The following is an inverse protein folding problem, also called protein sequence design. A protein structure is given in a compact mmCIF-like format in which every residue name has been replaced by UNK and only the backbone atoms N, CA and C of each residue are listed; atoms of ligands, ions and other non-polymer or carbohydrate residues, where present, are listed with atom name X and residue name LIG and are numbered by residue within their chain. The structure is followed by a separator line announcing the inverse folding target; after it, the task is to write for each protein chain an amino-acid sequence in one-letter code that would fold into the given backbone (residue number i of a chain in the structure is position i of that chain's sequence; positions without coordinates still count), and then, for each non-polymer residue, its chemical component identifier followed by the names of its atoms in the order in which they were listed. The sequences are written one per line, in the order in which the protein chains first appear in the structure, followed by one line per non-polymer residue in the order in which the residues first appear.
data_IF_930791442894
#
_entry.id   IF_930791442894
#
_cell.length_a   1.000
_cell.length_b   1.000
_cell.length_c   1.000
_cell.angle_alpha   90.00
_cell.angle_beta   90.00
_cell.angle_gamma   90.00
#
_symmetry.space_group_name_H-M   'P 1'
#
loop_
_entity.id
_entity.type
_entity.pdbx_description
1 polymer ?
#
# COMPACT_ATOMS: atom_id res chain seq x y z
N UNK A 1 11.34 -31.70 90.61
CA UNK A 1 12.26 -30.82 91.16
C UNK A 1 13.28 -30.01 89.95
N UNK A 2 12.86 -28.79 90.29
CA UNK A 2 13.40 -27.62 89.21
C UNK A 2 13.18 -27.68 87.97
N UNK A 3 12.44 -26.27 87.40
CA UNK A 3 12.33 -25.57 86.57
C UNK A 3 13.35 -25.32 85.27
N UNK A 4 12.35 -24.72 84.02
CA UNK A 4 12.98 -23.45 83.29
C UNK A 4 13.16 -24.20 81.96
N UNK A 5 13.19 -24.04 80.58
CA UNK A 5 12.66 -22.09 80.15
C UNK A 5 12.67 -22.13 78.47
N UNK A 6 12.38 -21.66 77.93
CA UNK A 6 11.64 -20.48 76.80
C UNK A 6 12.82 -21.19 76.02
N UNK A 7 11.86 -20.87 74.30
CA UNK A 7 11.86 -19.59 73.14
C UNK A 7 11.80 -20.96 71.47
N UNK A 8 10.83 -20.15 71.26
CA UNK A 8 10.07 -19.95 69.54
C UNK A 8 11.63 -19.80 68.30
N UNK A 9 10.70 -20.77 66.99
CA UNK A 9 10.87 -19.72 65.76
C UNK A 9 9.68 -20.90 65.34
N UNK A 10 8.20 -20.05 65.17
CA UNK A 10 7.14 -20.15 63.65
C UNK A 10 8.21 -19.32 62.54
N UNK A 11 8.40 -20.51 61.68
CA UNK A 11 9.08 -20.72 60.53
C UNK A 11 8.00 -20.38 59.24
N UNK A 12 7.93 -19.25 58.59
CA UNK A 12 7.41 -18.40 57.42
C UNK A 12 7.04 -19.02 56.43
N UNK A 13 6.09 -20.01 55.49
CA UNK A 13 6.25 -20.12 54.21
C UNK A 13 5.20 -19.27 53.56
N UNK A 14 5.51 -18.05 52.83
CA UNK A 14 4.85 -17.69 52.22
C UNK A 14 5.82 -16.88 50.89
N UNK A 15 5.35 -17.71 49.42
CA UNK A 15 5.77 -17.17 48.49
C UNK A 15 6.47 -17.54 47.00
N UNK A 16 5.75 -18.31 46.76
CA UNK A 16 5.86 -18.35 44.91
C UNK A 16 4.57 -18.98 44.57
N UNK A 17 3.81 -18.03 43.86
CA UNK A 17 2.87 -17.85 43.67
C UNK A 17 1.73 -17.03 43.05
N UNK A 18 2.73 -15.75 42.58
CA UNK A 18 2.42 -14.57 42.11
C UNK A 18 2.96 -13.74 40.96
N UNK A 19 4.04 -14.53 40.12
CA UNK A 19 5.08 -14.07 39.48
C UNK A 19 4.33 -14.19 38.07
N UNK A 20 3.65 -15.38 37.73
CA UNK A 20 2.86 -15.83 36.53
C UNK A 20 1.32 -14.94 36.37
N UNK A 21 0.81 -14.62 36.70
CA UNK A 21 -0.48 -13.77 36.90
C UNK A 21 -0.16 -12.56 35.84
N UNK A 22 0.90 -11.93 35.77
CA UNK A 22 0.83 -10.30 35.91
C UNK A 22 1.81 -10.32 34.16
N UNK A 23 2.11 -11.16 33.31
CA UNK A 23 3.00 -11.77 32.01
C UNK A 23 2.17 -11.32 31.17
N UNK A 24 0.72 -11.56 30.97
CA UNK A 24 0.13 -11.48 29.11
C UNK A 24 0.17 -10.04 28.91
N UNK A 25 0.06 -9.03 29.84
CA UNK A 25 -0.42 -7.77 29.10
C UNK A 25 0.81 -6.97 28.57
N UNK A 26 2.27 -7.45 29.35
CA UNK A 26 3.67 -6.65 29.20
C UNK A 26 3.55 -7.05 27.61
N UNK A 27 3.88 -9.05 27.30
CA UNK A 27 3.60 -9.27 25.97
C UNK A 27 2.85 -8.34 24.95
N UNK A 28 1.69 -8.39 25.29
CA UNK A 28 0.63 -7.87 24.41
C UNK A 28 0.95 -6.80 23.91
N UNK A 29 1.08 -5.41 24.85
CA UNK A 29 1.78 -4.49 25.28
C UNK A 29 3.03 -3.59 24.21
N UNK A 30 3.98 -5.12 24.64
CA UNK A 30 5.32 -5.08 23.49
C UNK A 30 5.18 -5.19 22.19
N UNK A 31 4.53 -6.11 22.02
CA UNK A 31 3.71 -7.02 20.81
C UNK A 31 3.61 -5.66 19.60
N UNK A 32 2.56 -5.01 20.55
CA UNK A 32 1.49 -3.55 19.94
C UNK A 32 2.07 -2.58 19.86
N UNK A 33 3.27 -2.16 20.55
CA UNK A 33 4.33 -1.21 20.27
C UNK A 33 5.15 -1.40 19.04
N UNK A 34 5.54 -2.93 18.99
CA UNK A 34 6.41 -3.28 17.92
C UNK A 34 5.71 -3.15 16.30
N UNK A 35 4.46 -3.46 16.46
CA UNK A 35 3.74 -3.62 15.43
C UNK A 35 3.32 -1.57 15.02
N UNK A 36 3.44 -1.33 15.47
CA UNK A 36 3.14 0.33 15.50
C UNK A 36 4.80 1.29 15.12
N UNK A 37 5.43 0.81 15.86
CA UNK A 37 6.33 1.24 14.91
C UNK A 37 6.77 0.68 13.35
N UNK A 38 6.78 -0.41 13.48
CA UNK A 38 6.73 -1.47 12.04
C UNK A 38 5.33 -0.96 11.10
N UNK A 39 4.50 -0.15 11.39
CA UNK A 39 3.83 0.79 10.41
C UNK A 39 3.94 2.01 10.00
N UNK A 40 4.63 2.67 11.48
CA UNK A 40 5.19 4.42 11.38
C UNK A 40 6.28 4.00 10.30
N UNK A 41 7.06 2.97 10.28
CA UNK A 41 8.08 3.03 9.38
C UNK A 41 8.03 2.40 8.05
N UNK A 42 7.17 1.66 7.91
CA UNK A 42 6.05 1.20 6.79
C UNK A 42 5.79 2.70 6.14
N UNK A 43 5.09 3.50 6.59
CA UNK A 43 4.46 4.65 5.98
C UNK A 43 5.59 5.20 5.87
N UNK A 44 5.99 5.54 6.39
CA UNK A 44 7.57 6.51 6.23
C UNK A 44 8.20 5.92 4.57
N UNK A 45 8.45 4.66 4.36
CA UNK A 45 8.87 4.12 3.68
C UNK A 45 7.95 4.10 2.31
N UNK A 46 6.81 4.02 2.41
CA UNK A 46 6.01 4.46 1.24
C UNK A 46 5.77 6.04 1.08
N UNK A 47 5.88 6.73 1.73
CA UNK A 47 5.72 8.14 1.40
C UNK A 47 6.82 8.65 0.79
N UNK A 48 8.20 7.56 1.40
CA UNK A 48 9.44 8.28 0.53
C UNK A 48 9.39 7.81 -1.29
N UNK A 49 8.42 7.24 -1.62
CA UNK A 49 7.83 6.82 -3.07
C UNK A 49 7.67 8.22 -3.90
N UNK A 50 7.89 9.64 -2.90
CA UNK A 50 7.62 10.72 -3.58
C UNK A 50 8.19 11.17 -5.07
N UNK A 51 7.97 10.62 -6.10
CA UNK A 51 8.26 10.97 -7.57
C UNK A 51 6.75 11.71 -7.92
N UNK A 52 5.79 11.81 -7.14
CA UNK A 52 4.78 12.18 -7.84
C UNK A 52 4.62 13.60 -8.20
N UNK A 53 5.49 14.65 -7.99
CA UNK A 53 5.68 15.95 -8.34
C UNK A 53 5.80 15.99 -9.38
N UNK A 54 6.56 15.34 -10.33
CA UNK A 54 7.39 15.89 -11.44
C UNK A 54 6.19 14.69 -12.99
N UNK A 55 4.73 14.12 -12.53
CA UNK A 55 4.49 13.39 -13.34
C UNK A 55 2.95 14.16 -13.64
N UNK A 56 2.32 13.86 -14.81
CA UNK A 56 1.06 14.58 -15.50
C UNK A 56 0.36 13.18 -15.28
N UNK A 57 -0.96 13.62 -14.24
CA UNK A 57 -1.62 12.44 -14.12
C UNK A 57 -3.38 12.47 -14.26
N UNK A 58 -3.70 11.39 -15.03
CA UNK A 58 -5.47 11.99 -15.44
C UNK A 58 -6.15 12.14 -14.27
N UNK A 59 -5.98 11.43 -13.35
CA UNK A 59 -6.85 11.37 -11.92
C UNK A 59 -6.73 12.73 -10.85
N UNK A 60 -7.60 12.98 -10.79
CA UNK A 60 -7.38 14.33 -9.78
C UNK A 60 -7.69 13.85 -8.62
N UNK A 61 -8.12 12.80 -8.14
CA UNK A 61 -9.36 12.22 -6.78
C UNK A 61 -9.13 11.06 -6.67
N UNK A 62 -9.58 9.98 -5.99
CA UNK A 62 -9.49 8.83 -5.54
C UNK A 62 -11.18 8.36 -6.07
N UNK A 63 -11.58 9.32 -6.37
CA UNK A 63 -13.33 8.70 -6.55
C UNK A 63 -12.95 8.60 -8.55
N UNK A 64 -12.05 9.46 -9.28
CA UNK A 64 -11.73 9.01 -10.20
C UNK A 64 -11.02 7.80 -10.86
N UNK A 65 -10.79 7.32 -9.72
CA UNK A 65 -9.90 5.77 -10.32
C UNK A 65 -11.10 4.19 -9.73
N UNK A 66 -12.40 5.08 -9.20
CA UNK A 66 -12.89 4.22 -9.07
C UNK A 66 -13.56 2.96 -9.89
N UNK A 67 -14.50 2.21 -10.26
CA UNK A 67 -15.01 1.44 -11.28
C UNK A 67 -16.26 2.03 -11.98
N UNK A 68 -16.73 2.89 -11.67
CA UNK A 68 -17.83 3.73 -11.64
C UNK A 68 -17.68 4.59 -12.58
N UNK A 69 -16.07 5.53 -12.83
CA UNK A 69 -15.43 6.29 -13.33
C UNK A 69 -14.75 5.98 -14.80
N UNK A 70 -15.44 6.58 -15.93
CA UNK A 70 -14.36 6.29 -17.23
C UNK A 70 -14.05 7.52 -17.74
N UNK A 71 -13.33 7.48 -18.92
CA UNK A 71 -13.23 8.79 -19.62
C UNK A 71 -13.44 8.16 -21.23
N UNK A 72 -13.88 9.32 -21.73
CA UNK A 72 -14.41 9.17 -23.25
C UNK A 72 -13.74 10.26 -24.16
N UNK A 73 -12.56 9.62 -25.12
CA UNK A 73 -12.08 10.53 -26.21
C UNK A 73 -12.43 10.85 -27.26
N UNK A 74 -13.22 12.25 -27.81
CA UNK A 74 -13.44 12.88 -29.30
C UNK A 74 -14.55 11.80 -29.35
N UNK A 75 -15.66 11.70 -28.38
CA UNK A 75 -16.90 10.70 -28.65
C UNK A 75 -17.33 9.45 -28.41
N UNK A 76 -16.08 8.79 -28.29
CA UNK A 76 -15.75 7.09 -28.10
C UNK A 76 -16.49 6.99 -26.76
N UNK A 77 -16.79 5.60 -26.92
CA UNK A 77 -17.23 5.02 -25.63
C UNK A 77 -16.22 5.17 -24.39
N UNK A 78 -16.58 5.32 -23.23
CA UNK A 78 -16.03 5.84 -21.93
C UNK A 78 -15.15 4.27 -22.15
N UNK A 79 -13.60 4.58 -21.28
CA UNK A 79 -12.54 3.47 -20.83
C UNK A 79 -12.06 4.02 -19.44
N UNK A 80 -11.95 3.29 -18.69
CA UNK A 80 -11.77 2.91 -17.72
C UNK A 80 -9.91 3.18 -17.90
N UNK A 81 -9.54 4.14 -16.58
CA UNK A 81 -8.10 4.61 -16.62
C UNK A 81 -7.15 3.30 -15.76
N UNK A 82 -8.07 2.62 -14.89
CA UNK A 82 -7.35 1.39 -13.87
C UNK A 82 -8.21 0.21 -14.36
N UNK A 83 -7.21 -0.50 -14.39
CA UNK A 83 -7.75 -2.17 -14.10
C UNK A 83 -8.61 -2.39 -13.30
N UNK A 84 -8.23 -1.96 -12.18
CA UNK A 84 -9.07 -2.29 -10.70
C UNK A 84 -8.51 -0.96 -9.56
N UNK A 85 -9.72 -1.61 -8.69
CA UNK A 85 -9.11 -0.60 -7.02
C UNK A 85 -9.56 -2.02 -6.27
N UNK A 86 -8.47 -1.82 -5.52
CA UNK A 86 -9.00 -3.17 -4.24
C UNK A 86 -8.54 -2.91 -3.30
N UNK A 87 -9.33 -3.91 -1.94
CA UNK A 87 -8.96 -4.59 -1.04
C UNK A 87 -8.39 -5.56 -0.91
N UNK A 88 -7.10 -5.78 0.02
CA UNK A 88 -6.75 -6.81 -0.05
C UNK A 88 -5.92 -7.64 1.39
N UNK A 89 -5.36 -8.41 1.40
CA UNK A 89 -4.28 -8.95 2.59
C UNK A 89 -2.87 -9.31 1.87
N UNK A 90 -2.35 -8.87 1.89
CA UNK A 90 -0.77 -9.11 1.08
C UNK A 90 -0.03 -10.66 2.18
N UNK A 91 -0.27 -11.88 1.70
CA UNK A 91 0.38 -12.97 1.93
C UNK A 91 1.44 -12.85 2.13
N UNK A 92 2.19 -12.35 1.18
CA UNK A 92 4.15 -12.34 1.36
C UNK A 92 4.57 -11.47 0.15
N UNK A 93 5.63 -11.20 0.36
CA UNK A 93 6.84 -9.95 -0.51
C UNK A 93 7.67 -10.50 -0.62
N UNK A 94 8.20 -9.99 -2.12
CA UNK A 94 9.35 -10.52 -2.59
C UNK A 94 10.22 -10.01 -3.56
N UNK A 95 11.43 -9.96 -3.34
CA UNK A 95 12.19 -9.29 -4.47
C UNK A 95 12.01 -9.26 -5.56
N UNK A 96 11.39 -8.15 -6.85
CA UNK A 96 11.17 -7.76 -8.22
C UNK A 96 12.38 -8.03 -8.94
N UNK A 97 12.30 -6.87 -9.59
CA UNK A 97 13.79 -6.56 -10.37
C UNK A 97 14.45 -5.39 -10.04
N UNK A 98 15.17 -5.13 -10.58
CA UNK A 98 16.34 -3.78 -10.63
C UNK A 98 15.99 -3.02 -12.19
N UNK A 99 15.84 -2.02 -12.53
CA UNK A 99 15.60 -1.08 -13.86
C UNK A 99 16.75 -0.40 -13.82
N UNK A 100 17.07 -0.12 -14.90
CA UNK A 100 18.08 1.12 -14.97
C UNK A 100 17.50 1.68 -16.54
N UNK A 101 17.48 2.89 -17.30
CA UNK A 101 17.03 3.58 -18.01
C UNK A 101 18.49 4.01 -18.56
N UNK A 102 18.83 4.19 -19.97
CA UNK A 102 19.89 5.17 -20.67
C UNK A 102 19.15 5.72 -22.34
N UNK A 103 19.33 6.71 -22.01
CA UNK A 103 19.25 7.47 -22.96
C UNK A 103 20.13 7.31 -24.00
N UNK A 104 19.13 6.78 -25.70
CA UNK A 104 20.09 7.11 -26.63
C UNK A 104 20.52 8.39 -27.01
N UNK A 105 21.50 8.05 -28.47
CA UNK A 105 21.38 9.28 -29.53
C UNK A 105 20.88 9.76 -29.68
N UNK A 106 19.66 9.18 -29.80
CA UNK A 106 18.26 9.45 -30.30
C UNK A 106 16.91 10.02 -29.55
N UNK A 107 17.18 10.49 -28.63
CA UNK A 107 16.70 10.74 -27.30
C UNK A 107 15.81 9.33 -26.53
N UNK A 108 15.35 7.98 -27.47
CA UNK A 108 15.36 6.91 -27.08
C UNK A 108 15.33 6.48 -25.72
N UNK A 109 14.64 6.06 -25.08
CA UNK A 109 14.83 5.42 -23.68
C UNK A 109 15.07 3.90 -23.56
N UNK A 110 15.76 3.78 -23.44
CA UNK A 110 16.09 1.92 -23.43
C UNK A 110 16.37 1.63 -22.03
N UNK A 111 15.22 0.78 -21.73
CA UNK A 111 14.99 0.34 -20.19
C UNK A 111 15.34 -1.27 -19.98
N UNK A 112 16.50 -1.94 -19.22
CA UNK A 112 16.90 -2.25 -19.21
C UNK A 112 16.84 -3.25 -17.86
N UNK A 113 16.12 -4.70 -17.61
CA UNK A 113 15.68 -5.20 -16.25
C UNK A 113 17.08 -5.74 -15.97
N UNK A 114 17.69 -5.43 -14.67
CA UNK A 114 18.69 -5.81 -13.97
C UNK A 114 18.24 -6.86 -12.65
N UNK A 115 18.92 -7.19 -12.57
CA UNK A 115 18.96 -8.33 -10.88
C UNK A 115 18.32 -7.15 -9.55
N UNK A 116 17.69 -7.61 -8.95
CA UNK A 116 16.94 -6.73 -7.60
C UNK A 116 18.24 -6.23 -6.96
N UNK A 117 19.39 -6.80 -6.59
CA UNK A 117 20.28 -6.51 -5.93
C UNK A 117 21.66 -6.08 -6.78
N UNK A 118 21.52 -5.47 -8.09
CA UNK A 118 22.06 -4.90 -8.87
C UNK A 118 22.18 -3.18 -8.51
N UNK A 119 23.53 -2.94 -8.18
CA UNK A 119 23.87 -1.80 -7.89
C UNK A 119 23.64 -0.28 -8.92
N UNK A 120 23.82 -0.86 -9.84
CA UNK A 120 23.39 0.12 -10.94
C UNK A 120 21.89 0.49 -11.42
N UNK A 121 20.87 -0.18 -11.06
CA UNK A 121 19.76 -0.17 -10.94
C UNK A 121 19.34 1.55 -10.15
N UNK A 122 18.67 2.03 -11.51
CA UNK A 122 17.78 3.22 -10.69
C UNK A 122 16.83 3.10 -9.48
N UNK A 123 15.93 2.36 -10.09
CA UNK A 123 15.03 2.01 -9.26
C UNK A 123 14.75 0.33 -9.18
N UNK A 124 13.56 -0.25 -8.53
CA UNK A 124 13.61 -1.77 -7.82
C UNK A 124 11.63 -1.81 -7.89
N UNK A 125 11.45 -3.35 -7.99
CA UNK A 125 10.25 -3.66 -7.83
C UNK A 125 10.25 -4.49 -6.54
N UNK A 126 9.23 -4.49 -5.71
CA UNK A 126 8.36 -5.55 -4.99
C UNK A 126 7.35 -6.13 -5.34
N UNK A 127 7.03 -7.43 -5.39
CA UNK A 127 6.42 -8.27 -5.90
C UNK A 127 5.59 -8.76 -5.15
N UNK A 128 4.30 -8.31 -4.45
CA UNK A 128 3.62 -8.62 -3.67
C UNK A 128 2.25 -9.65 -3.69
N UNK A 129 2.24 -10.69 -3.32
CA UNK A 129 1.30 -11.76 -3.15
C UNK A 129 0.10 -11.01 -2.24
N UNK A 130 -1.19 -11.17 -3.17
CA UNK A 130 -2.31 -10.49 -2.41
C UNK A 130 -3.58 -11.55 -2.39
N UNK A 131 -3.89 -11.70 -1.78
CA UNK A 131 -5.49 -11.97 -1.66
C UNK A 131 -6.15 -10.95 -1.58
N UNK A 132 -7.42 -11.15 -2.41
CA UNK A 132 -8.28 -9.81 -2.74
C UNK A 132 -9.32 -9.90 -2.10
N UNK A 133 -9.84 -9.32 -1.37
CA UNK A 133 -10.99 -9.04 -0.09
C UNK A 133 -12.02 -8.43 -0.92
N UNK A 134 -11.90 -7.42 -1.28
CA UNK A 134 -12.77 -7.03 -2.09
C UNK A 134 -11.48 -6.18 -3.81
N UNK A 135 -12.77 -6.30 -4.91
CA UNK A 135 -12.22 -5.14 -6.07
C UNK A 135 -13.12 -4.20 -5.99
N UNK A 136 -14.09 -3.92 -5.49
CA UNK A 136 -14.95 -2.76 -5.87
C UNK A 136 -15.74 -2.47 -6.73
N UNK A 137 -15.42 -3.35 -7.71
CA UNK A 137 -15.79 -3.56 -9.36
C UNK A 137 -16.63 -4.96 -9.85
N UNK A 138 -18.29 -4.78 -8.79
CA UNK A 138 -18.81 -5.73 -8.98
C UNK A 138 -19.27 -7.03 -10.33
N UNK A 139 -18.79 -6.44 -11.54
CA UNK A 139 -18.34 -6.91 -12.78
C UNK A 139 -16.95 -7.16 -13.02
N UNK A 140 -16.15 -7.17 -12.64
CA UNK A 140 -14.71 -7.79 -12.53
C UNK A 140 -14.74 -9.35 -11.68
N UNK A 141 -13.73 -9.96 -13.01
CA UNK A 141 -13.59 -11.48 -12.54
C UNK A 141 -12.50 -11.31 -12.43
N UNK A 142 -11.94 -10.90 -10.90
CA UNK A 142 -10.55 -10.42 -10.07
C UNK A 142 -10.36 -11.79 -9.12
N UNK A 143 -8.86 -12.18 -9.56
CA UNK A 143 -8.61 -13.73 -9.26
C UNK A 143 -8.74 -13.05 -7.26
N UNK A 144 -8.93 -14.55 -6.81
CA UNK A 144 -8.65 -14.62 -5.51
C UNK A 144 -7.18 -14.24 -4.85
N UNK A 145 -6.70 -13.85 -5.37
CA UNK A 145 -5.16 -13.86 -5.01
C UNK A 145 -4.61 -13.75 -6.62
N UNK A 146 -3.67 -12.50 -6.57
CA UNK A 146 -2.85 -11.55 -7.52
C UNK A 146 -1.79 -11.47 -6.96
N UNK A 147 -0.99 -11.10 -8.33
CA UNK A 147 0.81 -10.66 -7.88
C UNK A 147 0.50 -8.52 -8.13
N UNK A 148 0.91 -8.05 -6.89
CA UNK A 148 0.91 -6.90 -7.20
C UNK A 148 2.09 -6.64 -7.26
N UNK A 149 2.57 -5.27 -8.28
CA UNK A 149 4.47 -4.72 -8.77
C UNK A 149 3.98 -3.78 -7.83
N UNK A 150 4.82 -3.34 -6.75
CA UNK A 150 5.64 -2.09 -6.03
C UNK A 150 6.64 -1.52 -6.85
N UNK A 151 6.64 -0.22 -7.02
CA UNK A 151 7.61 0.47 -7.73
C UNK A 151 8.24 0.87 -6.52
N UNK A 152 9.48 0.95 -6.36
CA UNK A 152 10.48 1.45 -5.29
C UNK A 152 11.35 2.30 -5.62
N UNK A 153 11.76 3.58 -5.69
CA UNK A 153 12.55 4.95 -5.69
C UNK A 153 13.43 4.61 -5.09
N UNK A 154 14.75 4.66 -5.42
CA UNK A 154 15.89 5.10 -4.76
C UNK A 154 16.17 5.23 -3.38
N UNK A 155 15.33 6.21 -3.43
CA UNK A 155 15.70 6.62 -1.73
C UNK A 155 14.75 5.86 -0.88
N UNK A 156 14.09 4.52 -1.28
CA UNK A 156 12.97 3.85 -0.82
C UNK A 156 13.70 2.52 -0.33
N UNK A 157 14.00 1.74 1.21
CA UNK A 157 14.69 1.00 1.27
C UNK A 157 13.92 -0.39 1.15
N UNK A 158 13.86 -1.24 0.60
CA UNK A 158 13.38 -2.27 -0.09
C UNK A 158 13.27 -3.36 1.02
N UNK A 159 13.95 -3.23 1.94
CA UNK A 159 13.91 -4.29 3.54
C UNK A 159 12.54 -3.99 4.42
N UNK A 160 12.17 -2.93 3.88
CA UNK A 160 11.05 -1.78 5.15
C UNK A 160 9.81 -2.80 3.91
N UNK A 161 9.68 -2.49 3.18
CA UNK A 161 8.86 -3.70 2.40
C UNK A 161 8.63 -4.53 2.23
N UNK A 162 9.86 -5.01 1.94
CA UNK A 162 9.73 -6.68 2.31
C UNK A 162 9.29 -7.08 3.65
N UNK A 163 9.34 -6.93 4.88
CA UNK A 163 8.65 -7.51 6.14
C UNK A 163 8.30 -6.70 6.29
N UNK A 164 7.79 -5.41 6.19
CA UNK A 164 6.44 -4.59 6.82
C UNK A 164 5.21 -4.68 6.37
N UNK A 165 4.73 -5.24 5.25
CA UNK A 165 4.16 -5.34 3.97
C UNK A 165 2.97 -6.86 4.18
N UNK A 166 4.21 -7.88 4.40
CA UNK A 166 3.17 -9.40 4.57
C UNK A 166 2.17 -9.20 6.01
N UNK A 167 1.31 -9.81 5.81
CA UNK A 167 0.23 -9.72 7.11
C UNK A 167 -0.85 -8.60 6.95
N UNK A 168 -0.39 -7.46 6.44
CA UNK A 168 -0.82 -6.08 6.20
C UNK A 168 -2.20 -6.53 5.19
N UNK A 169 -3.46 -5.79 5.67
CA UNK A 169 -4.69 -5.31 4.38
C UNK A 169 -3.62 -4.28 4.18
N UNK A 170 -4.38 -3.96 2.51
CA UNK A 170 -4.00 -3.16 2.30
C UNK A 170 -4.62 -2.44 0.77
N UNK A 171 -4.99 -1.12 1.00
CA UNK A 171 -5.67 -1.14 -0.59
C UNK A 171 -4.74 -0.34 -1.73
N UNK A 172 -5.35 -0.62 -2.54
CA UNK A 172 -5.04 -0.48 -4.09
C UNK A 172 -5.57 0.02 -5.43
N UNK A 173 -4.50 0.80 -5.78
CA UNK A 173 -5.42 0.68 -7.60
C UNK A 173 -4.26 0.48 -8.27
N UNK A 174 -4.80 -0.50 -9.46
CA UNK A 174 -3.85 -0.76 -9.83
C UNK A 174 -4.19 -0.65 -11.74
N UNK A 175 -3.30 -0.81 -12.40
CA UNK A 175 -3.32 -0.74 -13.67
C UNK A 175 -3.04 -1.99 -14.48
N UNK A 176 -3.43 -2.15 -15.19
CA UNK A 176 -2.93 -3.27 -16.15
C UNK A 176 -2.19 -4.05 -16.33
N UNK A 177 -1.89 -5.63 -16.19
CA UNK A 177 -1.00 -6.15 -16.16
C UNK A 177 0.22 -6.42 -17.49
N UNK A 178 1.40 -6.69 -17.35
CA UNK A 178 2.71 -7.02 -18.47
C UNK A 178 3.28 -5.65 -18.77
N UNK A 179 3.21 -4.22 -18.07
CA UNK A 179 3.71 -3.17 -18.05
C UNK A 179 5.31 -3.70 -17.20
N UNK A 180 5.45 -4.60 -16.56
CA UNK A 180 6.56 -4.68 -15.39
C UNK A 180 6.37 -5.98 -15.26
N UNK A 181 7.57 -6.74 -14.59
CA UNK A 181 7.60 -8.16 -14.35
C UNK A 181 7.66 -8.42 -12.99
N UNK A 182 7.14 -9.47 -12.64
CA UNK A 182 6.77 -10.92 -13.88
C UNK A 182 5.37 -9.68 -14.57
N UNK A 183 5.42 -10.61 -15.19
CA UNK A 183 4.10 -10.12 -16.66
C UNK A 183 2.93 -10.03 -16.45
N UNK A 184 2.26 -11.16 -15.00
CA UNK A 184 1.17 -11.51 -14.81
C UNK A 184 0.72 -10.53 -13.76
N UNK A 185 1.56 -9.95 -13.00
CA UNK A 185 1.38 -9.22 -12.35
C UNK A 185 0.81 -7.32 -12.31
N UNK A 186 0.22 -6.59 -11.67
CA UNK A 186 -0.71 -5.85 -11.63
C UNK A 186 0.36 -4.50 -11.00
N UNK A 187 0.68 -3.28 -11.90
CA UNK A 187 1.47 -2.45 -11.30
C UNK A 187 0.42 -1.57 -10.21
N UNK A 188 0.73 -1.32 -8.84
CA UNK A 188 0.41 0.02 -8.71
C UNK A 188 0.64 1.30 -9.00
N UNK A 189 -0.50 1.79 -9.38
CA UNK A 189 -0.74 3.41 -10.02
C UNK A 189 0.23 3.99 -9.59
N UNK A 190 0.36 5.04 -10.43
CA UNK A 190 1.19 6.54 -10.02
C UNK A 190 2.45 5.97 -9.03
N UNK A 191 3.30 5.28 -9.97
CA UNK A 191 4.66 4.70 -9.50
C UNK A 191 4.73 3.77 -8.13
N UNK A 192 3.46 3.28 -7.77
CA UNK A 192 3.51 3.20 -6.31
C UNK A 192 3.09 3.65 -5.31
N UNK A 193 2.36 4.92 -5.89
CA UNK A 193 1.91 6.00 -4.56
C UNK A 193 0.55 5.58 -4.62
N UNK A 194 -0.36 5.68 -5.23
CA UNK A 194 -1.50 4.72 -4.62
C UNK A 194 -1.72 3.07 -4.31
N UNK A 195 -1.08 2.70 -3.08
CA UNK A 195 -0.98 1.72 -2.46
C UNK A 195 -0.95 2.30 -0.96
N UNK A 196 -2.15 2.08 -0.27
CA UNK A 196 -2.33 2.28 1.30
C UNK A 196 -1.98 0.93 2.53
N UNK A 197 -2.05 1.00 3.37
CA UNK A 197 -2.35 0.63 4.81
C UNK A 197 -3.80 0.79 4.75
N UNK A 198 -4.76 -0.27 5.52
CA UNK A 198 -5.81 -0.14 5.96
C UNK A 198 -5.79 -0.42 7.21
N UNK A 199 -6.03 0.10 8.50
CA UNK A 199 -6.16 -0.14 9.66
C UNK A 199 -7.41 -1.10 10.02
N UNK A 200 -6.89 -1.89 11.40
CA UNK A 200 -8.65 -2.30 11.73
C UNK A 200 -9.53 -2.04 11.75
N UNK A 201 -10.03 -0.56 11.76
CA UNK A 201 -11.37 0.42 12.40
C UNK A 201 -11.80 0.58 10.56
N UNK A 202 -10.81 0.49 9.49
CA UNK A 202 -11.67 0.12 7.84
C UNK A 202 -10.83 2.03 7.72
N UNK A 203 -10.16 2.50 8.78
CA UNK A 203 -9.64 3.98 7.90
C UNK A 203 -8.14 3.95 7.03
N UNK A 204 -8.57 4.02 5.98
CA UNK A 204 -7.38 4.46 5.12
C UNK A 204 -6.04 5.72 4.70
N UNK A 205 -5.01 5.03 4.43
CA UNK A 205 -3.85 5.83 4.49
C UNK A 205 -3.41 5.64 3.05
N UNK A 206 -2.92 6.51 2.56
CA UNK A 206 -2.58 6.71 0.84
C UNK A 206 -1.06 7.25 1.45
N UNK A 207 -0.21 6.68 1.72
CA UNK A 207 1.12 7.67 2.36
C UNK A 207 2.12 8.05 1.53
N UNK A 208 2.20 7.33 0.36
CA UNK A 208 3.05 7.82 -1.11
C UNK A 208 2.29 8.93 -1.58
N UNK A 209 1.35 9.72 -1.31
CA UNK A 209 0.83 11.01 -1.63
C UNK A 209 1.54 11.84 -0.92
N UNK A 210 1.92 11.78 0.16
CA UNK A 210 2.46 13.04 1.04
C UNK A 210 1.73 13.96 1.25
N UNK A 211 2.27 15.07 1.09
CA UNK A 211 1.19 16.76 1.28
C UNK A 211 0.10 16.47 0.68
N UNK A 212 -0.30 15.90 -0.41
CA UNK A 212 -1.47 15.19 -1.43
C UNK A 212 -2.25 14.39 -1.48
N UNK A 213 -1.81 13.64 0.04
CA UNK A 213 -2.67 12.65 0.45
C UNK A 213 -4.16 13.16 0.39
N UNK A 214 -4.47 14.24 1.62
CA UNK A 214 -5.88 14.69 2.26
C UNK A 214 -6.74 15.51 1.07
N UNK A 215 -6.01 15.78 -0.39
CA UNK A 215 -6.72 16.20 -1.13
C UNK A 215 -7.52 15.35 -2.41
N UNK A 216 -6.18 14.71 -2.52
CA UNK A 216 -6.89 13.71 -3.52
C UNK A 216 -7.50 12.62 -2.95
N UNK A 217 -8.01 11.79 -1.22
CA UNK A 217 -8.60 11.54 -0.73
C UNK A 217 -9.96 11.91 -0.98
N UNK A 218 -10.19 13.30 -0.69
CA UNK A 218 -11.37 13.80 -1.03
C UNK A 218 -12.69 13.56 -0.14
N UNK A 219 -12.11 13.27 0.91
CA UNK A 219 -13.38 12.48 2.33
C UNK A 219 -13.74 10.52 2.02
N UNK A 220 -12.86 10.08 1.20
CA UNK A 220 -12.63 8.93 0.76
C UNK A 220 -11.89 8.08 1.94
N UNK A 221 -11.87 8.41 3.25
CA UNK A 221 -10.42 8.26 3.88
C UNK A 221 -11.00 6.77 4.96
N UNK A 222 -12.03 5.94 4.40
CA UNK A 222 -12.40 4.49 4.90
C UNK A 222 -12.93 3.64 3.87
N UNK A 223 -12.83 2.66 3.77
CA UNK A 223 -13.24 1.15 2.93
C UNK A 223 -14.62 1.52 2.59
N UNK A 224 -15.36 1.43 3.62
CA UNK A 224 -16.86 1.96 3.35
C UNK A 224 -17.26 3.08 2.33
N UNK A 225 -16.79 4.50 3.04
CA UNK A 225 -16.72 5.40 1.88
C UNK A 225 -16.78 5.03 0.45
N UNK A 226 -15.38 4.37 0.82
CA UNK A 226 -15.33 4.10 -0.54
C UNK A 226 -16.01 3.30 -1.91
N UNK A 227 -16.14 1.79 -0.66
CA UNK A 227 -17.38 0.95 -1.33
C UNK A 227 -18.89 1.93 -1.92
N UNK A 228 -19.31 2.54 -0.96
CA UNK A 228 -20.84 3.68 -1.16
C UNK A 228 -20.30 4.26 -2.50
N UNK A 229 -18.87 4.80 -2.92
CA UNK A 229 -18.86 5.69 -3.51
C UNK A 229 -18.98 4.84 -4.98
N UNK A 230 -18.17 3.33 -5.29
CA UNK A 230 -18.03 2.94 -5.81
C UNK A 230 -19.17 2.55 -6.54
N UNK A 231 -20.53 2.08 -5.40
CA UNK A 231 -21.41 1.91 -5.87
C UNK A 231 -22.56 3.05 -6.82
N UNK A 232 -22.15 4.23 -6.77
CA UNK A 232 -22.62 5.06 -7.25
C UNK A 232 -22.57 5.55 -8.74
N UNK A 233 -23.88 5.80 -9.76
CA UNK A 233 -23.91 5.95 -10.88
C UNK A 233 -22.62 6.03 -11.93
N UNK A 234 -22.19 5.31 -13.10
CA UNK A 234 -21.02 5.56 -13.78
C UNK A 234 -20.86 6.95 -14.23
N UNK A 235 -19.97 7.60 -13.77
CA UNK A 235 -19.75 9.05 -14.52
C UNK A 235 -18.47 8.67 -15.74
N UNK A 236 -18.71 9.71 -16.72
CA UNK A 236 -17.89 9.83 -17.87
C UNK A 236 -17.71 11.44 -18.38
N UNK A 237 -16.09 11.11 -17.73
CA UNK A 237 -15.53 12.48 -18.36
C UNK A 237 -15.25 12.76 -19.89
N UNK A 238 -15.96 13.33 -20.35
CA UNK A 238 -15.37 13.56 -22.21
C UNK A 238 -14.31 14.60 -21.82
N UNK A 239 -13.46 14.08 -23.15
CA UNK A 239 -12.23 14.42 -23.11
C UNK A 239 -12.44 14.82 -25.06
N UNK A 240 -12.62 16.17 -25.51
CA UNK A 240 -11.88 16.19 -26.48
C UNK A 240 -10.36 17.05 -27.01
N UNK A 241 -9.63 16.17 -28.32
CA UNK A 241 -8.47 16.46 -28.88
C UNK A 241 -8.36 17.87 -29.45
N UNK A 242 -9.50 18.88 -29.05
CA UNK A 242 -9.75 20.03 -29.67
C UNK A 242 -8.78 20.75 -29.76
N UNK A 243 -7.63 20.83 -29.16
CA UNK A 243 -6.77 22.13 -28.81
C UNK A 243 -5.03 21.11 -28.77
N UNK A 244 -4.93 20.14 -29.16
CA UNK A 244 -3.20 19.63 -29.31
C UNK A 244 -2.63 19.51 -28.11
N UNK A 245 -3.24 19.78 -27.17
CA UNK A 245 -3.18 19.98 -25.75
C UNK A 245 -3.98 19.00 -24.85
N UNK A 246 -3.93 18.23 -24.03
CA UNK A 246 -4.84 17.86 -22.90
C UNK A 246 -3.89 18.02 -21.30
N UNK A 247 -4.60 19.18 -20.61
CA UNK A 247 -4.04 20.18 -19.69
C UNK A 247 -5.27 20.07 -18.79
N UNK A 248 -5.29 19.38 -17.64
CA UNK A 248 -6.67 19.45 -16.75
C UNK A 248 -5.65 20.33 -15.48
N UNK A 249 -6.25 21.54 -15.74
CA UNK A 249 -5.46 21.94 -14.55
C UNK A 249 -6.63 22.91 -13.48
N UNK A 250 -7.22 21.82 -13.22
CA UNK A 250 -8.56 21.39 -12.07
C UNK A 250 -7.52 20.42 -10.84
N UNK A 251 -6.76 19.92 -11.37
CA UNK A 251 -6.06 19.37 -10.29
C UNK A 251 -5.73 19.87 -9.16
N UNK A 252 -6.08 20.67 -8.50
CA UNK A 252 -5.49 22.09 -7.56
C UNK A 252 -5.54 21.67 -6.00
#
# INVERSE_FOLDING_TARGET
MIFASVVAVTGLVVGIAAVDALRPNAVAESQSRASVIDIERLNEALAGQGSVGDAHFLDCTLSETLPNFAIAWDGEPGQRIFEATIDGMVSGARPGSGHRESVGGDDTVEREILGFEDKTAYWRTVVLSVEVLNDFDSEADMPSEIKVVLWLDGATDPAVILRGLPGQRIFAVLEAPGRLEPSDAYPVARNGALIGVVSDDGALSLPGLDVYEDGYMDGLTTLSAIETASEAPMTVLPLSTANGYWERTDCS
#
